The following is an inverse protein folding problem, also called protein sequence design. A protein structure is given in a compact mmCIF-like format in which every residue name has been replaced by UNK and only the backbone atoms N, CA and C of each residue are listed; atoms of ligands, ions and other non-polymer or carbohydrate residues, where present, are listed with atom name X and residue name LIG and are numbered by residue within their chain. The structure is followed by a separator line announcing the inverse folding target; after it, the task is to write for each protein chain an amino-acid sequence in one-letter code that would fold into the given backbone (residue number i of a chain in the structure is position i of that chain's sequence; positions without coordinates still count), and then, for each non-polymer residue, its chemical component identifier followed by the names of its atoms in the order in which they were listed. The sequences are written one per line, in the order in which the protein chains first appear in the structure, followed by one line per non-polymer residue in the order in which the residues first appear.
data_IF_953300724933
#
_entry.id   IF_953300724933
#
_cell.length_a   1.000
_cell.length_b   1.000
_cell.length_c   1.000
_cell.angle_alpha   90.00
_cell.angle_beta   90.00
_cell.angle_gamma   90.00
#
_symmetry.space_group_name_H-M   'P 1'
#
loop_
_entity.id
_entity.type
_entity.pdbx_description
1 polymer ?
#
# COMPACT_ATOMS: atom_id res chain seq x y z
N UNK A 1 0.13 31.95 4.08
CA UNK A 1 1.67 31.85 4.39
C UNK A 1 1.70 30.59 3.66
N UNK A 2 2.88 30.33 3.53
CA UNK A 2 4.00 29.05 3.05
C UNK A 2 3.61 28.11 3.98
N UNK A 3 3.65 26.78 3.78
CA UNK A 3 3.69 26.35 5.18
C UNK A 3 4.99 26.05 5.46
N UNK A 4 5.28 26.53 6.80
CA UNK A 4 6.45 26.57 7.46
C UNK A 4 6.78 24.75 7.71
N UNK A 5 7.87 24.20 6.83
CA UNK A 5 8.49 23.05 7.26
C UNK A 5 9.16 22.58 8.46
N UNK A 6 8.52 21.97 9.38
CA UNK A 6 9.03 22.28 10.51
C UNK A 6 10.21 20.98 10.33
N UNK A 7 11.43 21.06 10.89
CA UNK A 7 12.52 19.68 10.70
C UNK A 7 11.68 18.95 11.59
N UNK A 8 12.00 17.64 11.08
CA UNK A 8 11.95 16.38 12.02
C UNK A 8 12.67 16.47 13.17
N UNK A 9 12.00 15.90 14.09
CA UNK A 9 13.04 16.26 15.54
C UNK A 9 13.78 14.89 15.44
N UNK A 10 15.06 14.72 16.34
CA UNK A 10 15.81 13.41 16.14
C UNK A 10 15.01 12.20 17.09
N UNK A 11 15.15 11.11 16.34
CA UNK A 11 14.63 10.16 16.89
C UNK A 11 12.86 10.00 15.71
N UNK A 12 12.60 10.81 14.94
CA UNK A 12 11.35 10.83 14.16
C UNK A 12 11.81 9.16 13.56
N UNK A 13 9.88 8.37 13.49
CA UNK A 13 10.09 6.96 12.95
C UNK A 13 9.29 6.76 11.95
N UNK A 14 9.92 6.70 10.47
CA UNK A 14 8.58 5.98 9.43
C UNK A 14 8.25 5.02 9.41
N UNK A 15 6.94 4.89 9.51
CA UNK A 15 6.66 3.44 9.38
C UNK A 15 6.36 2.92 8.11
N UNK A 16 6.56 1.60 8.04
CA UNK A 16 6.53 1.12 6.93
C UNK A 16 4.97 0.74 6.75
N UNK A 17 4.10 0.43 7.49
CA UNK A 17 2.85 0.30 7.82
C UNK A 17 2.33 0.62 8.79
N UNK A 18 0.49 1.58 8.50
CA UNK A 18 0.16 2.40 9.77
C UNK A 18 0.26 3.55 9.61
N UNK A 19 0.79 4.25 8.10
CA UNK A 19 1.22 5.64 7.75
C UNK A 19 -0.39 5.97 7.80
N UNK A 20 -0.48 7.50 7.95
CA UNK A 20 -1.84 7.96 7.92
C UNK A 20 -2.68 8.43 6.61
N UNK A 21 -4.06 8.29 6.20
CA UNK A 21 -4.71 8.48 5.01
C UNK A 21 -4.46 9.94 4.49
N UNK A 22 -3.79 10.68 5.62
CA UNK A 22 -3.69 12.31 5.18
C UNK A 22 -2.36 12.29 4.24
N UNK A 23 -1.43 11.60 4.92
CA UNK A 23 0.07 11.93 4.24
C UNK A 23 -0.35 11.04 3.39
N UNK A 24 -0.81 10.09 2.75
CA UNK A 24 -0.76 8.84 1.47
C UNK A 24 -1.55 9.89 0.73
N UNK A 25 -2.38 10.09 1.08
CA UNK A 25 -3.57 11.37 -0.11
C UNK A 25 -2.23 12.49 -0.77
N UNK A 26 -2.03 13.40 0.25
CA UNK A 26 -1.22 14.42 -0.05
C UNK A 26 0.39 14.04 -0.41
N UNK A 27 1.20 13.03 -0.58
CA UNK A 27 1.91 12.22 -1.09
C UNK A 27 1.67 12.10 -2.41
N UNK A 28 0.24 11.15 -2.95
CA UNK A 28 -0.28 10.66 -3.77
C UNK A 28 -0.84 12.06 -4.79
N UNK A 29 -1.16 13.11 -4.42
CA UNK A 29 -1.37 14.30 -5.10
C UNK A 29 -0.52 15.30 -5.72
N UNK A 30 0.75 14.92 -4.87
CA UNK A 30 2.04 15.85 -5.40
C UNK A 30 2.98 14.57 -6.10
N UNK A 31 2.15 13.14 -6.13
CA UNK A 31 3.37 12.51 -7.14
C UNK A 31 3.72 13.25 -8.31
N UNK A 32 4.79 13.58 -8.89
CA UNK A 32 4.79 13.72 -10.29
C UNK A 32 5.62 12.32 -10.32
N UNK A 33 4.94 12.54 -11.85
CA UNK A 33 5.76 10.77 -12.93
C UNK A 33 7.19 10.89 -13.10
N UNK A 34 8.27 11.78 -12.42
CA UNK A 34 9.40 11.03 -12.80
C UNK A 34 9.77 10.35 -12.61
N UNK A 35 11.38 10.12 -13.11
CA UNK A 35 11.76 8.53 -13.56
C UNK A 35 12.85 8.71 -12.36
N UNK A 36 13.12 9.68 -11.47
CA UNK A 36 13.98 9.67 -10.48
C UNK A 36 13.97 9.14 -9.11
N UNK A 37 12.88 9.24 -8.59
CA UNK A 37 12.28 8.22 -7.60
C UNK A 37 10.76 7.53 -7.80
N UNK A 38 11.04 5.93 -6.67
CA UNK A 38 9.62 5.97 -6.32
C UNK A 38 8.65 6.53 -6.00
N UNK A 39 7.37 6.00 -5.83
CA UNK A 39 6.35 6.96 -4.69
C UNK A 39 7.09 6.22 -3.66
N UNK A 40 6.88 7.40 -2.01
CA UNK A 40 6.65 7.13 -0.88
C UNK A 40 5.99 7.61 0.16
N UNK A 41 5.50 7.24 0.70
CA UNK A 41 4.42 7.88 1.67
C UNK A 41 5.04 8.25 2.85
N UNK A 42 5.50 9.67 2.65
CA UNK A 42 6.55 10.27 3.31
C UNK A 42 5.73 10.85 4.94
N UNK A 43 5.56 9.81 5.80
CA UNK A 43 4.34 10.09 6.99
C UNK A 43 5.80 9.31 8.25
N UNK A 44 6.07 10.59 9.25
CA UNK A 44 6.50 10.31 10.21
C UNK A 44 6.08 10.73 11.32
N UNK A 45 6.42 9.97 12.55
CA UNK A 45 6.04 10.30 13.67
C UNK A 45 6.92 10.77 14.83
N UNK A 46 6.87 11.21 15.64
CA UNK A 46 7.86 12.43 16.65
C UNK A 46 8.27 11.49 17.65
N UNK A 47 8.60 10.60 17.14
CA UNK A 47 9.05 9.57 18.35
C UNK A 47 8.85 8.23 18.98
N UNK A 48 8.62 7.33 19.74
CA UNK A 48 7.98 6.15 20.35
C UNK A 48 7.02 6.59 20.81
N UNK A 49 5.96 6.24 20.60
CA UNK A 49 4.38 6.50 21.13
C UNK A 49 3.61 7.77 20.78
N UNK A 50 3.88 8.29 19.38
CA UNK A 50 3.23 9.75 18.97
C UNK A 50 2.13 9.13 18.26
N UNK A 51 1.13 9.25 18.57
CA UNK A 51 -0.20 9.17 18.41
C UNK A 51 -0.87 10.00 16.80
N UNK A 52 0.13 11.25 17.05
CA UNK A 52 -0.55 12.26 15.47
C UNK A 52 1.22 11.96 14.44
N UNK A 53 1.21 11.96 13.36
CA UNK A 53 2.30 12.03 12.37
C UNK A 53 3.02 13.81 12.33
N UNK A 54 4.06 13.91 11.76
CA UNK A 54 4.65 15.00 11.79
C UNK A 54 3.76 16.09 10.66
N UNK A 55 3.45 15.74 9.57
CA UNK A 55 2.02 16.36 9.26
C UNK A 55 0.95 17.28 9.52
N UNK A 56 0.11 15.99 10.06
CA UNK A 56 -0.83 16.35 10.80
C UNK A 56 -1.19 17.56 11.66
N UNK A 57 0.28 16.84 12.66
CA UNK A 57 0.52 17.73 13.88
C UNK A 57 0.75 19.10 13.22
N UNK A 58 1.54 19.65 12.38
CA UNK A 58 1.43 20.66 11.21
C UNK A 58 0.42 21.65 11.19
N UNK A 59 -0.62 20.72 10.35
CA UNK A 59 -1.52 20.94 9.89
C UNK A 59 -2.77 21.28 10.84
N UNK A 60 -2.24 21.04 12.31
CA UNK A 60 -3.51 20.71 13.96
C UNK A 60 -4.79 19.97 13.25
N UNK A 61 -4.45 18.56 12.66
CA UNK A 61 -5.80 17.77 12.04
C UNK A 61 -4.72 16.42 13.02
N UNK A 62 -6.21 15.18 13.65
CA UNK A 62 -6.14 14.17 13.46
C UNK A 62 -5.60 13.50 12.48
N UNK A 63 -4.96 12.61 12.87
CA UNK A 63 -4.12 11.43 11.59
C UNK A 63 -5.51 10.05 11.47
N UNK A 64 -6.23 10.25 10.20
CA UNK A 64 -6.67 9.07 9.75
C UNK A 64 -6.16 7.84 9.44
N UNK A 65 -6.07 6.89 10.10
CA UNK A 65 -5.14 5.77 10.33
C UNK A 65 -6.14 4.84 8.97
N UNK A 66 -5.69 4.08 7.97
CA UNK A 66 -6.62 3.02 7.28
C UNK A 66 -7.69 2.24 8.34
N UNK A 67 -9.26 2.25 7.35
CA UNK A 67 -9.63 1.34 8.62
C UNK A 67 -9.97 0.22 8.84
N UNK A 68 -9.50 -0.42 9.99
CA UNK A 68 -9.74 -1.61 10.42
C UNK A 68 -9.75 -2.73 10.02
N UNK A 69 -11.02 -2.73 9.05
CA UNK A 69 -11.23 -3.85 8.23
C UNK A 69 -10.72 -4.10 6.72
N UNK A 70 -9.65 -3.10 6.74
CA UNK A 70 -8.91 -2.66 5.44
C UNK A 70 -7.69 -2.86 5.59
N UNK A 71 -7.03 -3.37 7.02
CA UNK A 71 -5.55 -3.03 7.39
C UNK A 71 -4.61 -4.20 6.55
N UNK A 72 -5.08 -5.07 6.09
CA UNK A 72 -4.74 -6.04 5.36
C UNK A 72 -3.90 -5.92 3.71
N UNK A 73 -5.28 -4.80 3.47
CA UNK A 73 -4.80 -4.16 1.99
C UNK A 73 -4.07 -2.66 2.40
N UNK A 74 -3.83 -2.54 3.17
CA UNK A 74 -2.80 -1.64 3.72
C UNK A 74 -1.70 -1.90 3.65
N UNK A 75 -1.37 -3.44 4.51
CA UNK A 75 -0.32 -4.06 4.62
C UNK A 75 0.29 -4.51 3.01
N UNK A 76 -0.99 -4.88 2.17
CA UNK A 76 -0.36 -5.50 1.04
C UNK A 76 0.02 -4.42 0.02
N UNK A 77 -0.49 -2.93 0.14
CA UNK A 77 -0.09 -1.89 -0.42
C UNK A 77 1.22 -1.53 -0.29
N UNK A 78 1.57 -1.67 1.44
CA UNK A 78 2.92 -1.06 1.52
C UNK A 78 3.71 -2.11 1.00
N UNK A 79 3.44 -3.06 0.82
CA UNK A 79 4.61 -4.14 0.26
C UNK A 79 5.02 -4.09 -1.17
N UNK A 80 3.62 -3.87 -2.08
CA UNK A 80 3.57 -3.05 -3.33
C UNK A 80 4.43 -2.22 -3.44
N UNK A 81 4.64 -1.63 -2.71
CA UNK A 81 5.65 0.23 -2.76
C UNK A 81 6.73 -0.42 -2.29
N UNK A 82 7.10 -0.96 -1.34
CA UNK A 82 8.57 -1.73 -1.21
C UNK A 82 9.01 -2.08 -2.15
N UNK A 83 8.25 -3.39 -2.75
CA UNK A 83 8.51 -3.67 -4.04
C UNK A 83 8.76 -3.27 -5.24
N UNK A 84 7.93 -1.90 -5.38
CA UNK A 84 8.12 -1.28 -6.99
C UNK A 84 9.69 -0.74 -6.50
N UNK A 85 9.75 -0.40 -5.52
CA UNK A 85 11.22 0.50 -5.83
C UNK A 85 12.76 -0.31 -5.92
N UNK A 86 12.11 -1.08 -6.42
CA UNK A 86 13.22 -2.47 -6.99
C UNK A 86 13.57 -2.24 -8.80
N UNK A 87 12.53 -1.20 -9.09
CA UNK A 87 12.57 -0.76 -10.38
C UNK A 87 13.29 0.11 -10.41
N UNK A 88 13.90 1.17 -9.94
CA UNK A 88 14.69 2.15 -9.51
C UNK A 88 16.43 1.83 -9.58
N UNK A 89 16.73 0.70 -9.42
CA UNK A 89 17.80 -0.08 -9.73
C UNK A 89 18.89 0.31 -10.83
N UNK A 90 20.11 -0.03 -10.98
CA UNK A 90 20.56 0.10 -12.47
C UNK A 90 19.92 -0.88 -13.24
N UNK A 91 19.35 -1.77 -13.02
CA UNK A 91 18.86 -2.73 -14.45
C UNK A 91 17.68 -2.26 -15.05
N UNK A 92 16.83 -1.37 -14.56
CA UNK A 92 15.51 -0.69 -15.60
C UNK A 92 16.24 0.61 -16.47
N UNK A 93 15.63 0.37 -17.31
CA UNK A 93 15.46 1.64 -18.28
C UNK A 93 14.53 2.72 -17.90
N UNK A 94 14.82 3.91 -18.07
CA UNK A 94 14.10 5.02 -17.63
C UNK A 94 12.49 4.70 -18.20
N UNK A 95 12.24 4.44 -19.76
CA UNK A 95 11.26 4.11 -19.25
C UNK A 95 10.36 2.90 -19.17
N UNK A 96 11.05 2.09 -18.51
CA UNK A 96 10.59 1.56 -17.22
C UNK A 96 9.74 1.80 -15.83
N UNK A 97 11.02 2.81 -15.69
CA UNK A 97 10.58 3.44 -14.58
C UNK A 97 9.42 4.31 -14.46
N UNK A 98 9.07 5.05 -16.01
CA UNK A 98 7.76 5.89 -15.88
C UNK A 98 6.89 4.93 -16.30
N UNK A 99 6.54 3.70 -16.51
CA UNK A 99 5.63 2.96 -16.53
C UNK A 99 5.00 2.67 -15.25
N UNK A 100 5.76 1.99 -14.44
CA UNK A 100 6.20 2.08 -12.66
C UNK A 100 5.54 3.22 -12.19
N UNK A 101 6.32 4.29 -12.28
CA UNK A 101 5.68 5.62 -11.60
C UNK A 101 4.22 5.37 -12.22
N UNK A 102 3.87 5.43 -13.63
CA UNK A 102 2.26 6.07 -13.91
C UNK A 102 1.06 4.65 -13.43
N UNK A 103 1.87 3.23 -13.06
CA UNK A 103 1.28 2.05 -13.04
C UNK A 103 0.76 2.64 -11.24
N UNK A 104 1.80 3.02 -10.31
CA UNK A 104 1.73 3.36 -9.09
C UNK A 104 0.61 4.63 -8.82
N UNK A 105 0.88 5.78 -9.74
CA UNK A 105 -0.24 6.75 -9.70
C UNK A 105 -1.47 6.21 -9.61
N UNK A 106 -2.07 5.32 -10.82
CA UNK A 106 -3.13 5.23 -10.54
C UNK A 106 -3.79 4.10 -9.31
N UNK A 107 -2.81 3.11 -9.32
CA UNK A 107 -3.33 2.30 -7.74
C UNK A 107 -2.88 3.15 -6.20
N UNK A 108 -2.06 4.04 -6.35
CA UNK A 108 -2.25 5.55 -5.34
C UNK A 108 -3.73 5.87 -5.31
N UNK A 109 -4.20 5.90 -6.53
CA UNK A 109 -5.64 6.60 -6.47
C UNK A 109 -6.47 5.68 -6.20
N UNK A 110 -6.57 4.67 -6.18
CA UNK A 110 -7.60 3.40 -6.29
C UNK A 110 -7.40 3.21 -4.72
N UNK A 111 -6.24 3.40 -3.62
CA UNK A 111 -6.57 2.35 -2.96
C UNK A 111 -7.05 3.74 -1.98
N UNK A 112 -6.75 5.12 -2.37
CA UNK A 112 -7.42 5.50 -1.46
C UNK A 112 -8.76 6.09 -1.84
N UNK A 113 -9.21 5.81 -3.03
CA UNK A 113 -10.78 5.98 -3.36
C UNK A 113 -11.57 4.41 -2.54
N UNK A 114 -10.80 3.17 -3.29
CA UNK A 114 -11.34 2.08 -2.12
C UNK A 114 -11.72 2.37 -0.61
N UNK A 115 -10.60 2.78 -0.01
CA UNK A 115 -10.53 2.93 1.17
C UNK A 115 -11.82 4.29 1.55
N UNK A 116 -12.24 4.97 0.71
CA UNK A 116 -13.52 6.32 0.92
C UNK A 116 -14.58 5.05 1.35
N UNK A 117 -14.79 4.59 -0.33
CA UNK A 117 -16.28 3.45 -0.33
C UNK A 117 -15.88 2.82 0.51
N UNK A 118 -15.03 2.35 1.28
CA UNK A 118 -15.35 1.27 2.87
C UNK A 118 -15.94 2.05 3.94
N UNK A 119 -15.45 3.51 3.60
CA UNK A 119 -15.62 4.12 5.46
C UNK A 119 -16.96 4.50 4.69
N UNK A 120 -17.27 5.40 3.52
CA UNK A 120 -18.73 5.45 3.52
C UNK A 120 -20.07 4.54 3.87
N UNK A 121 -19.63 2.77 3.52
CA UNK A 121 -20.43 2.72 3.40
C UNK A 121 -20.91 2.07 4.94
N UNK A 122 -19.87 1.82 5.68
CA UNK A 122 -19.80 1.71 7.28
C UNK A 122 -20.26 3.59 7.91
N UNK A 123 -20.59 4.53 7.40
CA UNK A 123 -20.76 5.48 8.15
C UNK A 123 -19.69 6.16 8.80
N UNK A 124 -18.53 5.37 8.58
CA UNK A 124 -16.82 6.18 9.22
C UNK A 124 -16.89 7.73 9.03
N UNK A 125 -17.34 8.32 8.54
CA UNK A 125 -17.49 9.84 8.39
C UNK A 125 -18.27 10.74 9.34
N UNK A 126 -18.81 10.14 10.79
CA UNK A 126 -19.20 10.67 11.70
C UNK A 126 -18.37 10.16 12.87
N UNK A 127 -18.50 10.63 13.88
CA UNK A 127 -18.24 10.68 14.85
C UNK A 127 -19.18 10.10 15.65
N UNK A 128 -20.12 9.29 15.25
CA UNK A 128 -21.48 8.76 15.95
C UNK A 128 -20.90 7.24 16.80
N UNK A 129 -20.92 7.06 18.02
CA UNK A 129 -20.95 6.04 18.81
C UNK A 129 -21.67 4.87 18.66
N UNK A 130 -23.22 4.86 18.04
CA UNK A 130 -22.96 3.70 17.79
C UNK A 130 -23.09 2.98 15.93
N UNK A 131 -22.51 3.88 15.37
CA UNK A 131 -21.80 3.67 14.25
C UNK A 131 -21.02 3.26 13.52
N UNK A 132 -19.93 3.90 15.68
CA UNK A 132 -18.22 3.14 15.61
C UNK A 132 -18.38 1.84 16.38
N UNK A 133 -19.66 1.60 17.17
CA UNK A 133 -19.71 0.59 18.16
C UNK A 133 -20.12 -0.66 17.46
N UNK A 134 -20.73 -0.36 15.83
CA UNK A 134 -21.60 -1.43 14.96
C UNK A 134 -20.63 -1.75 14.29
N UNK A 135 -19.81 -0.81 13.97
CA UNK A 135 -18.58 -0.85 12.93
C UNK A 135 -17.24 -1.81 13.50
N UNK A 136 -16.99 -1.93 14.68
CA UNK A 136 -16.27 -2.71 15.88
C UNK A 136 -16.96 -4.47 15.82
N UNK A 137 -18.34 -4.57 16.20
CA UNK A 137 -19.02 -5.83 15.86
C UNK A 137 -18.72 -6.31 14.27
N UNK A 138 -18.29 -5.57 13.48
CA UNK A 138 -18.19 -6.08 11.95
C UNK A 138 -16.78 -6.66 11.76
N UNK A 139 -15.93 -5.95 12.38
CA UNK A 139 -14.63 -5.66 12.38
C UNK A 139 -14.32 -7.33 13.40
N UNK A 140 -14.67 -7.05 14.52
CA UNK A 140 -14.35 -8.65 15.59
C UNK A 140 -14.94 -9.42 14.64
N UNK A 141 -16.10 -9.77 14.08
CA UNK A 141 -16.61 -11.09 13.39
C UNK A 141 -16.08 -11.35 12.03
N UNK A 142 -15.05 -10.46 11.48
CA UNK A 142 -14.48 -10.73 10.85
C UNK A 142 -12.89 -11.43 10.90
N UNK A 143 -12.28 -10.65 12.11
CA UNK A 143 -11.23 -10.84 12.77
C UNK A 143 -11.29 -12.66 13.22
N UNK A 144 -12.49 -12.85 13.26
CA UNK A 144 -12.68 -14.48 13.98
C UNK A 144 -12.45 -15.34 13.04
N UNK A 145 -12.88 -15.23 11.67
CA UNK A 145 -12.65 -15.77 10.44
C UNK A 145 -11.34 -15.54 9.86
N UNK A 146 -10.41 -15.28 10.50
CA UNK A 146 -8.81 -15.45 9.87
C UNK A 146 -8.32 -16.69 10.58
N UNK A 147 -7.81 -17.25 10.04
CA UNK A 147 -6.41 -18.31 9.98
C UNK A 147 -5.61 -17.46 10.81
N UNK A 148 -5.31 -18.18 12.28
CA UNK A 148 -4.47 -18.24 13.11
C UNK A 148 -3.58 -18.92 12.91
N UNK A 149 -2.33 -18.74 12.67
CA UNK A 149 -0.98 -18.74 12.30
C UNK A 149 -0.33 -18.58 14.06
N UNK A 150 0.72 -19.74 14.03
CA UNK A 150 1.43 -20.03 15.25
C UNK A 150 2.25 -18.39 15.22
N UNK A 151 2.32 -18.08 16.08
CA UNK A 151 3.40 -17.08 16.40
C UNK A 151 4.91 -17.71 16.39
N UNK A 152 5.32 -16.88 15.22
CA UNK A 152 6.85 -18.01 14.92
C UNK A 152 7.91 -17.42 15.70
N UNK A 153 8.92 -18.24 16.02
CA UNK A 153 10.03 -18.56 16.48
C UNK A 153 10.82 -17.07 16.47
N UNK A 154 11.48 -16.89 17.72
CA UNK A 154 12.57 -15.53 17.74
C UNK A 154 13.47 -15.92 17.09
N UNK A 155 13.96 -17.03 16.13
CA UNK A 155 15.05 -17.26 15.48
C UNK A 155 14.62 -17.40 13.79
N UNK A 156 13.32 -17.64 13.55
CA UNK A 156 12.90 -17.39 12.36
C UNK A 156 13.15 -16.56 11.51
N UNK A 157 12.69 -16.71 10.30
CA UNK A 157 13.06 -15.31 9.32
C UNK A 157 12.23 -13.76 9.16
N UNK A 158 12.50 -13.29 8.55
CA UNK A 158 11.43 -12.08 7.92
C UNK A 158 10.52 -12.28 7.10
N UNK A 159 10.51 -13.31 6.81
CA UNK A 159 9.47 -13.57 5.24
C UNK A 159 8.18 -14.38 6.20
N UNK A 160 9.07 -15.27 7.74
CA UNK A 160 7.70 -16.05 8.40
C UNK A 160 7.02 -15.31 9.25
N UNK A 161 7.93 -13.91 9.86
CA UNK A 161 7.76 -13.12 10.62
C UNK A 161 6.19 -12.03 10.05
N UNK A 162 6.97 -11.82 8.14
CA UNK A 162 6.02 -10.80 7.59
C UNK A 162 4.48 -11.89 7.30
N UNK A 163 4.36 -13.06 7.53
CA UNK A 163 3.39 -13.70 6.96
C UNK A 163 2.51 -13.89 8.17
N UNK A 164 3.16 -14.09 9.38
CA UNK A 164 2.12 -13.99 10.67
C UNK A 164 1.68 -12.57 11.02
N UNK A 165 2.27 -11.61 10.62
CA UNK A 165 1.66 -10.26 11.12
C UNK A 165 0.61 -9.95 10.00
N UNK A 166 1.06 -10.21 8.59
CA UNK A 166 -0.13 -10.32 7.65
C UNK A 166 -1.53 -10.71 7.54
N UNK A 167 -1.00 -12.16 8.27
CA UNK A 167 -2.38 -13.14 8.25
C UNK A 167 -3.17 -12.85 9.79
N UNK A 168 -2.85 -11.70 10.12
CA UNK A 168 -3.79 -11.09 11.58
C UNK A 168 -4.56 -9.84 10.90
N UNK A 169 -4.55 -9.36 9.25
CA UNK A 169 -5.01 -8.16 9.25
C UNK A 169 -6.07 -8.59 8.08
N UNK A 170 -7.05 -7.75 8.01
CA UNK A 170 -7.98 -7.59 7.84
C UNK A 170 -8.12 -7.29 6.25
N UNK A 171 -8.71 -7.92 5.28
CA UNK A 171 -8.59 -7.73 3.96
C UNK A 171 -9.97 -8.03 3.50
N UNK A 172 -10.40 -6.86 2.67
CA UNK A 172 -11.64 -6.69 1.57
C UNK A 172 -11.94 -8.33 1.34
N UNK A 173 -13.40 -8.63 1.02
CA UNK A 173 -13.61 -9.99 0.28
C UNK A 173 -14.55 -9.86 -0.12
N UNK A 174 -14.86 -10.59 -1.28
CA UNK A 174 -16.40 -10.38 -2.30
C UNK A 174 -17.35 -10.20 -1.91
N UNK A 175 -18.04 -8.81 -2.29
CA UNK A 175 -18.98 -8.49 -1.55
C UNK A 175 -18.75 -7.03 -0.35
N UNK A 176 -17.58 -7.19 -0.04
CA UNK A 176 -17.21 -6.33 0.59
C UNK A 176 -17.07 -4.66 -0.17
N UNK A 177 -17.57 -3.44 0.40
CA UNK A 177 -17.60 -2.15 -0.49
C UNK A 177 -16.46 -2.00 -0.87
N UNK A 178 -16.02 -2.33 -2.22
CA UNK A 178 -14.70 -1.44 -2.63
C UNK A 178 -14.13 -2.59 -2.99
N UNK A 179 -14.14 -3.99 -2.90
CA UNK A 179 -13.41 -5.08 -2.96
C UNK A 179 -13.07 -5.18 -4.62
N UNK A 180 -14.18 -5.22 -5.04
CA UNK A 180 -14.06 -5.09 -6.60
C UNK A 180 -13.17 -4.40 -7.25
N UNK A 181 -13.20 -2.81 -7.29
CA UNK A 181 -12.41 -1.96 -7.52
C UNK A 181 -10.85 -1.94 -6.91
N UNK A 182 -10.86 -2.60 -5.43
CA UNK A 182 -9.45 -2.60 -5.20
C UNK A 182 -8.65 -4.07 -6.14
N UNK A 183 -8.91 -5.19 -6.14
CA UNK A 183 -8.80 -6.12 -7.03
C UNK A 183 -8.88 -5.86 -8.37
N UNK A 184 -9.38 -5.35 -9.38
CA UNK A 184 -9.11 -4.71 -10.24
C UNK A 184 -8.08 -3.45 -10.25
N UNK A 185 -7.79 -2.76 -9.57
CA UNK A 185 -6.67 -2.03 -9.44
C UNK A 185 -5.39 -2.61 -9.42
N UNK A 186 -5.38 -3.67 -8.56
CA UNK A 186 -4.03 -4.59 -8.67
C UNK A 186 -3.70 -5.80 -9.47
N UNK A 187 -4.53 -5.53 -10.40
CA UNK A 187 -4.61 -6.60 -11.80
C UNK A 187 -4.32 -5.75 -13.46
N UNK A 188 -4.93 -4.53 -12.75
CA UNK A 188 -4.16 -3.47 -13.92
C UNK A 188 -2.80 -2.78 -13.51
N UNK A 189 -2.41 -2.70 -12.14
CA UNK A 189 -1.32 -2.21 -12.09
C UNK A 189 -0.60 -3.53 -12.33
N UNK A 190 -0.55 -4.99 -11.52
CA UNK A 190 -0.06 -5.88 -12.10
C UNK A 190 0.37 -6.28 -13.86
N UNK A 191 -0.51 -6.04 -14.43
CA UNK A 191 -0.50 -5.90 -16.30
C UNK A 191 0.00 -4.81 -17.02
N UNK A 192 0.12 -3.50 -16.34
CA UNK A 192 0.94 -2.48 -16.35
C UNK A 192 2.52 -2.40 -16.41
N UNK A 193 2.78 -3.51 -15.26
CA UNK A 193 4.35 -4.11 -15.01
C UNK A 193 4.81 -4.65 -15.92
N UNK A 194 3.89 -6.27 -16.02
CA UNK A 194 4.40 -7.33 -16.91
C UNK A 194 4.79 -6.40 -18.07
N UNK A 195 3.52 -5.51 -18.60
CA UNK A 195 4.12 -4.62 -20.30
C UNK A 195 4.98 -4.09 -20.53
N UNK A 196 5.33 -3.09 -19.27
CA UNK A 196 6.40 -2.86 -19.34
C UNK A 196 8.10 -3.31 -19.63
N UNK A 197 8.07 -4.73 -18.52
CA UNK A 197 9.08 -5.56 -18.81
C UNK A 197 8.95 -6.06 -19.99
N UNK A 198 7.86 -6.90 -20.77
CA UNK A 198 7.74 -7.17 -21.97
C UNK A 198 8.70 -6.42 -23.18
N UNK A 199 8.23 -5.16 -22.72
CA UNK A 199 8.55 -3.83 -23.82
C UNK A 199 10.20 -3.97 -23.81
N UNK A 200 10.82 -3.62 -22.59
CA UNK A 200 12.15 -3.17 -22.18
C UNK A 200 12.77 -4.94 -22.86
N UNK A 201 12.31 -5.85 -22.52
CA UNK A 201 12.65 -7.29 -22.69
C UNK A 201 12.70 -7.08 -24.53
N UNK A 202 11.92 -6.83 -25.36
CA UNK A 202 12.22 -6.71 -26.39
C UNK A 202 13.44 -5.62 -27.41
N UNK A 203 13.18 -3.92 -26.54
CA UNK A 203 14.02 -3.78 -26.43
C UNK A 203 15.81 -4.01 -26.38
N UNK A 204 15.98 -5.08 -25.41
CA UNK A 204 16.98 -5.58 -25.42
C UNK A 204 16.90 -6.53 -26.45
N UNK A 205 16.73 -6.79 -27.31
CA UNK A 205 16.53 -8.13 -28.33
C UNK A 205 16.53 -9.62 -27.81
N UNK A 206 15.85 -9.26 -26.35
CA UNK A 206 15.97 -10.90 -26.16
C UNK A 206 14.27 -11.11 -26.83
N UNK A 207 14.37 -12.21 -26.88
CA UNK A 207 13.69 -13.58 -27.47
C UNK A 207 12.31 -13.25 -26.27
N UNK A 208 11.37 -14.07 -27.10
CA UNK A 208 9.89 -13.65 -26.66
C UNK A 208 10.26 -14.83 -24.95
N UNK A 209 10.91 -15.96 -25.48
CA UNK A 209 11.02 -17.17 -24.33
C UNK A 209 12.09 -16.45 -22.80
N UNK A 210 13.25 -15.96 -23.25
CA UNK A 210 13.67 -15.18 -21.97
C UNK A 210 12.91 -13.99 -21.70
N UNK A 211 12.20 -12.87 -22.86
CA UNK A 211 11.50 -11.91 -22.66
C UNK A 211 10.37 -12.78 -21.18
N UNK A 212 9.54 -13.26 -21.13
CA UNK A 212 8.50 -13.85 -20.38
C UNK A 212 9.27 -14.59 -19.34
N UNK A 213 10.53 -15.08 -19.31
CA UNK A 213 11.61 -15.44 -18.12
C UNK A 213 11.96 -14.69 -17.26
N UNK A 214 11.98 -13.41 -17.85
CA UNK A 214 12.24 -11.98 -17.29
C UNK A 214 11.02 -11.65 -16.27
N UNK A 215 10.10 -11.71 -17.11
CA UNK A 215 8.80 -11.25 -16.60
C UNK A 215 8.78 -12.13 -15.54
N UNK A 216 8.13 -13.39 -15.55
CA UNK A 216 7.59 -14.07 -14.34
C UNK A 216 8.99 -14.17 -13.31
N UNK A 217 10.39 -13.90 -13.20
CA UNK A 217 11.39 -13.89 -12.34
C UNK A 217 10.88 -12.26 -11.45
N UNK A 218 10.50 -11.66 -11.75
CA UNK A 218 9.88 -10.28 -11.83
C UNK A 218 9.05 -10.34 -10.99
N UNK A 219 8.14 -10.92 -11.64
CA UNK A 219 6.33 -10.99 -10.76
C UNK A 219 6.34 -12.13 -9.93
N UNK A 220 7.40 -12.99 -9.62
CA UNK A 220 7.01 -13.90 -8.60
C UNK A 220 7.35 -13.47 -7.23
N UNK A 221 8.12 -12.24 -7.47
CA UNK A 221 7.94 -11.56 -5.79
C UNK A 221 7.20 -10.44 -5.79
N UNK A 222 6.11 -10.45 -6.72
CA UNK A 222 5.18 -9.49 -6.63
C UNK A 222 4.03 -10.10 -5.25
N UNK A 223 4.25 -8.87 -4.38
CA UNK A 223 3.60 -9.00 -2.99
C UNK A 223 1.99 -9.27 -2.67
N UNK A 224 1.36 -9.46 -3.94
CA UNK A 224 -0.53 -9.29 -3.21
C UNK A 224 -1.07 -10.46 -4.30
N UNK A 225 -2.04 -11.28 -3.59
CA UNK A 225 -2.67 -12.42 -4.29
C UNK A 225 -3.72 -11.12 -5.21
N UNK A 226 -3.28 -11.31 -6.56
CA UNK A 226 -4.14 -11.41 -7.69
C UNK A 226 -5.48 -12.28 -8.01
N UNK A 227 -6.29 -12.60 -6.91
CA UNK A 227 -7.09 -13.78 -7.43
C UNK A 227 -7.74 -13.85 -8.30
N UNK A 228 -8.68 -14.65 -9.25
CA UNK A 228 -9.45 -14.80 -10.15
C UNK A 228 -10.77 -14.49 -9.32
N UNK A 229 -11.42 -13.75 -10.24
CA UNK A 229 -12.31 -12.89 -9.68
C UNK A 229 -13.83 -13.12 -11.10
#
# INVERSE_FOLDING_TARGET
MPPRDRPLIDGSVKPFFLWCMHCQRRCARKYKRNTDRPFEIDCHFNGKGSIICHQCSDDSTACESVVAGMLGNGWDYSQILRWATTFWGNKWSEKVRLSVANALKDLNSAFSITERVHRRAHALTSEDNEVMATYRTFVEQRRRLLVQLPVPDEYEDEDEWDSYESSRLLRLLPGDPGYVSWMVALRAFRGAIEDAITICAGLRGLNEVAGRELVDRVMCWFPAACEDI
#
